data_IF_859878125431
#
_entry.id   IF_859878125431
#
_cell.length_a   1.000
_cell.length_b   1.000
_cell.length_c   1.000
_cell.angle_alpha   90.00
_cell.angle_beta   90.00
_cell.angle_gamma   90.00
#
_symmetry.space_group_name_H-M   'P 1'
#
loop_
_entity.id
_entity.type
_entity.pdbx_description
1 polymer ?
#
# COMPACT_ATOMS: atom_id res chain seq x y z
N UNK A 1 14.97 -11.62 -16.88
CA UNK A 1 14.05 -12.36 -18.16
C UNK A 1 12.89 -12.14 -16.59
N UNK A 2 11.80 -11.79 -17.63
CA UNK A 2 10.23 -11.74 -16.88
C UNK A 2 9.24 -13.08 -17.29
N UNK A 3 8.91 -13.61 -16.18
CA UNK A 3 7.90 -14.62 -16.41
C UNK A 3 6.57 -14.42 -15.31
N UNK A 4 5.58 -14.82 -15.67
CA UNK A 4 4.53 -14.84 -15.10
C UNK A 4 4.34 -16.17 -14.26
N UNK A 5 4.37 -15.88 -13.25
CA UNK A 5 3.94 -17.49 -12.28
C UNK A 5 2.13 -17.25 -12.50
N UNK A 6 1.70 -18.29 -12.92
CA UNK A 6 0.22 -18.28 -13.41
C UNK A 6 -0.26 -16.79 -14.30
N UNK A 7 -1.53 -16.57 -13.86
CA UNK A 7 -2.07 -15.28 -14.79
C UNK A 7 -1.55 -13.79 -13.89
N UNK A 8 -1.22 -13.76 -13.12
CA UNK A 8 -1.71 -12.35 -12.21
C UNK A 8 -0.56 -11.57 -11.96
N UNK A 9 0.52 -11.99 -10.87
CA UNK A 9 1.63 -11.14 -10.85
C UNK A 9 3.18 -11.90 -11.77
N UNK A 10 3.58 -11.29 -12.58
CA UNK A 10 4.53 -11.31 -12.72
C UNK A 10 6.17 -11.29 -12.17
N UNK A 11 7.19 -12.24 -12.14
CA UNK A 11 8.20 -12.35 -11.50
C UNK A 11 9.37 -11.78 -12.15
N UNK A 12 10.54 -11.72 -11.63
CA UNK A 12 11.76 -11.68 -11.92
C UNK A 12 12.39 -12.91 -11.66
N UNK A 13 12.89 -13.66 -12.85
CA UNK A 13 13.66 -14.99 -12.71
C UNK A 13 14.90 -14.70 -12.77
N UNK A 14 15.32 -13.96 -13.72
CA UNK A 14 16.60 -13.74 -13.71
C UNK A 14 17.20 -12.49 -14.26
N UNK A 15 18.51 -11.71 -14.13
CA UNK A 15 19.13 -11.14 -14.89
C UNK A 15 19.68 -11.22 -16.08
N UNK A 16 19.84 -10.99 -17.23
CA UNK A 16 20.87 -11.05 -18.37
C UNK A 16 22.26 -10.76 -18.49
N UNK A 17 23.03 -10.80 -17.34
CA UNK A 17 24.41 -10.00 -17.16
C UNK A 17 24.70 -9.57 -18.79
N UNK A 18 25.03 -11.01 -19.54
CA UNK A 18 25.55 -10.55 -20.95
C UNK A 18 24.93 -9.45 -21.92
N UNK A 19 23.77 -8.95 -20.95
CA UNK A 19 22.84 -7.80 -21.92
C UNK A 19 23.39 -6.39 -21.39
N UNK A 20 24.20 -6.49 -20.12
CA UNK A 20 24.20 -5.20 -19.61
C UNK A 20 24.49 -4.20 -21.05
N UNK A 21 23.93 -2.77 -20.28
CA UNK A 21 24.74 -1.85 -21.26
C UNK A 21 26.10 -1.37 -21.11
N UNK A 22 27.09 -1.43 -21.58
CA UNK A 22 28.76 -1.22 -21.39
C UNK A 22 28.79 0.00 -20.83
N UNK A 23 27.74 1.02 -20.95
CA UNK A 23 28.15 2.66 -20.40
C UNK A 23 27.92 2.50 -19.24
N UNK A 24 28.34 2.34 -18.06
CA UNK A 24 28.39 2.00 -16.67
C UNK A 24 27.62 3.16 -15.89
N UNK A 25 27.08 4.50 -16.61
CA UNK A 25 26.12 5.42 -16.48
C UNK A 25 24.91 5.49 -16.79
N UNK A 26 24.38 4.19 -17.61
CA UNK A 26 23.13 4.32 -17.25
C UNK A 26 22.70 2.84 -16.43
N UNK A 27 23.87 2.44 -15.74
CA UNK A 27 23.28 1.46 -14.61
C UNK A 27 23.15 2.06 -12.96
N UNK A 28 22.28 2.47 -12.68
CA UNK A 28 22.00 2.79 -10.84
C UNK A 28 21.33 1.45 -10.27
N UNK A 29 22.62 1.47 -8.94
CA UNK A 29 22.49 0.59 -8.08
C UNK A 29 21.13 0.48 -7.39
N UNK A 30 20.13 -0.28 -6.79
CA UNK A 30 19.14 -0.23 -6.57
C UNK A 30 19.07 -0.26 -5.07
N UNK A 31 19.03 0.91 -4.22
CA UNK A 31 19.01 0.81 -2.66
C UNK A 31 17.90 0.64 -1.77
N UNK A 32 17.49 -0.28 -1.09
CA UNK A 32 16.22 -0.06 -0.50
C UNK A 32 16.24 0.98 0.69
N UNK A 33 14.90 2.32 0.03
CA UNK A 33 14.51 3.12 0.30
C UNK A 33 14.76 2.78 2.12
N UNK A 34 15.78 3.92 3.18
CA UNK A 34 15.65 4.19 4.36
C UNK A 34 14.73 4.85 5.45
N UNK A 35 14.02 5.78 4.16
CA UNK A 35 12.66 6.47 4.71
C UNK A 35 11.54 5.91 4.14
N UNK A 36 10.48 5.93 4.62
CA UNK A 36 8.86 5.30 3.99
C UNK A 36 8.63 6.51 2.98
N UNK A 37 8.53 6.14 1.76
CA UNK A 37 8.06 7.10 0.88
C UNK A 37 6.40 7.53 1.17
N UNK A 38 5.73 7.38 1.52
CA UNK A 38 4.33 7.72 2.18
C UNK A 38 4.37 8.31 3.31
N UNK A 39 5.21 8.36 4.50
CA UNK A 39 4.90 9.21 5.40
C UNK A 39 6.37 9.61 6.39
N UNK A 40 7.42 9.51 5.42
CA UNK A 40 9.28 9.88 5.43
C UNK A 40 9.42 9.13 6.97
N UNK A 41 8.94 8.62 7.58
CA UNK A 41 9.16 7.69 8.74
C UNK A 41 10.51 6.31 8.17
N UNK A 42 11.08 6.61 9.19
CA UNK A 42 11.97 5.23 9.32
C UNK A 42 11.66 3.74 8.32
N UNK A 43 12.43 3.29 7.84
CA UNK A 43 12.58 2.31 7.32
C UNK A 43 13.18 1.17 7.96
N UNK A 44 13.05 0.31 8.58
CA UNK A 44 13.92 -1.10 9.66
C UNK A 44 13.82 -2.52 8.89
N UNK A 45 14.73 -2.76 8.44
CA UNK A 45 14.60 -4.51 8.28
C UNK A 45 15.23 -5.08 9.54
N UNK A 46 13.81 -5.56 10.75
CA UNK A 46 14.55 -6.67 11.92
C UNK A 46 15.37 -7.85 11.03
N UNK A 47 16.50 -8.22 12.19
CA UNK A 47 17.67 -9.20 12.03
C UNK A 47 17.28 -10.13 11.70
N UNK A 48 17.50 -11.43 10.53
CA UNK A 48 17.11 -12.54 10.02
C UNK A 48 15.67 -12.27 9.42
N UNK A 49 15.11 -11.41 9.04
CA UNK A 49 13.90 -11.17 8.31
C UNK A 49 14.05 -10.72 6.78
N UNK A 50 12.99 -11.22 5.67
CA UNK A 50 13.53 -10.54 4.84
C UNK A 50 12.76 -8.98 4.25
N UNK A 51 12.00 -8.76 4.77
CA UNK A 51 11.12 -7.73 4.59
C UNK A 51 11.32 -6.53 5.40
N UNK A 52 11.75 -5.39 4.78
CA UNK A 52 11.74 -3.77 5.49
C UNK A 52 10.36 -3.31 5.56
N UNK A 53 10.28 -2.96 6.79
CA UNK A 53 8.81 -2.30 7.06
C UNK A 53 9.41 -0.48 7.60
N UNK A 54 8.01 0.27 7.29
CA UNK A 54 8.06 1.63 8.04
C UNK A 54 7.38 1.43 9.51
N UNK A 55 8.67 2.18 10.59
CA UNK A 55 8.54 2.03 11.74
C UNK A 55 6.72 2.97 12.36
N UNK A 56 6.70 3.86 11.22
CA UNK A 56 5.26 4.41 11.68
C UNK A 56 4.11 3.85 11.93
N UNK A 57 3.35 3.44 13.15
CA UNK A 57 2.00 2.51 13.08
C UNK A 57 0.83 3.77 12.43
N UNK A 58 0.93 4.96 12.96
CA UNK A 58 0.15 6.26 11.81
C UNK A 58 0.29 6.39 10.42
N UNK A 59 1.34 5.83 9.66
CA UNK A 59 1.27 6.06 8.40
C UNK A 59 -0.08 5.88 7.86
N UNK A 60 -0.59 6.66 6.73
CA UNK A 60 -1.83 6.41 5.75
C UNK A 60 -1.72 5.31 5.43
N UNK A 61 -0.87 5.03 4.91
CA UNK A 61 -0.31 3.60 4.02
C UNK A 61 -0.84 2.31 4.84
N UNK A 62 -0.92 2.54 6.19
CA UNK A 62 -0.80 1.46 7.18
C UNK A 62 -2.53 1.50 7.82
N UNK A 63 -2.72 2.99 7.53
CA UNK A 63 -3.81 2.93 7.60
C UNK A 63 -5.18 2.63 6.94
N UNK A 64 -5.01 2.80 5.91
CA UNK A 64 -5.62 1.94 4.61
C UNK A 64 -5.62 0.69 4.70
N UNK A 65 -4.69 -0.12 4.76
CA UNK A 65 -4.37 -1.57 4.81
C UNK A 65 -5.14 -1.77 5.85
N UNK A 66 -5.35 -1.30 7.19
CA UNK A 66 -6.13 -1.44 8.09
C UNK A 66 -7.41 -1.63 7.94
N UNK A 67 -7.84 -0.32 7.69
CA UNK A 67 -9.39 -0.15 7.32
C UNK A 67 -9.82 -1.19 6.31
N UNK A 68 -8.80 -1.58 5.36
CA UNK A 68 -9.63 -2.56 4.08
C UNK A 68 -9.73 -3.96 5.34
N UNK A 69 -8.33 -4.12 5.76
CA UNK A 69 -8.74 -5.53 6.67
C UNK A 69 -9.44 -5.31 7.79
N UNK A 70 -10.18 -4.78 8.52
CA UNK A 70 -10.99 -4.42 9.23
C UNK A 70 -12.36 -4.65 8.41
N UNK A 71 -12.35 -3.72 6.92
CA UNK A 71 -13.79 -3.95 6.77
C UNK A 71 -13.93 -5.67 5.74
N UNK A 72 -12.81 -6.24 5.91
CA UNK A 72 -12.81 -7.77 5.25
C UNK A 72 -13.97 -8.61 5.70
N UNK A 73 -14.51 -9.64 4.96
CA UNK A 73 -15.61 -10.45 5.25
C UNK A 73 -14.80 -11.47 6.39
N UNK A 74 -13.83 -11.62 6.49
CA UNK A 74 -13.26 -12.16 7.95
C UNK A 74 -13.32 -11.60 9.58
N UNK A 75 -13.23 -10.50 8.97
CA UNK A 75 -12.80 -9.36 10.10
C UNK A 75 -14.64 -8.60 10.79
N UNK A 76 -14.64 -7.26 10.35
CA UNK A 76 -15.96 -6.87 10.77
C UNK A 76 -16.92 -6.76 9.48
N UNK A 77 -16.88 -7.31 8.40
CA UNK A 77 -17.89 -7.60 7.60
C UNK A 77 -18.20 -6.04 7.24
N UNK A 78 -17.72 -5.18 6.79
CA UNK A 78 -18.50 -3.91 5.89
C UNK A 78 -18.09 -3.81 4.46
N UNK A 79 -19.54 -4.48 3.92
CA UNK A 79 -19.99 -5.03 2.24
C UNK A 79 -19.04 -3.84 1.39
N UNK A 80 -19.28 -2.66 1.13
CA UNK A 80 -18.95 -1.39 0.82
C UNK A 80 -17.97 -0.65 1.31
N UNK A 81 -17.40 -0.85 2.13
CA UNK A 81 -15.98 -0.24 2.65
C UNK A 81 -14.99 -0.87 2.09
N UNK A 82 -14.74 -0.41 0.27
CA UNK A 82 -13.57 -1.17 -0.13
C UNK A 82 -12.53 0.04 -0.63
N UNK A 83 -11.57 -0.35 -1.31
CA UNK A 83 -10.40 0.08 -2.01
C UNK A 83 -10.70 1.86 -2.05
N UNK A 84 -11.60 2.35 -2.94
CA UNK A 84 -11.73 3.39 -3.31
C UNK A 84 -12.31 4.36 -2.64
N UNK A 85 -12.98 3.94 -1.72
CA UNK A 85 -13.74 4.48 -0.65
C UNK A 85 -12.72 4.69 0.86
N UNK A 86 -12.08 3.52 1.39
CA UNK A 86 -10.91 3.53 2.14
C UNK A 86 -9.71 4.96 1.68
N UNK A 87 -9.72 4.94 0.56
CA UNK A 87 -8.65 5.76 -0.14
C UNK A 87 -9.35 7.30 0.01
N UNK A 88 -10.48 7.56 -0.27
CA UNK A 88 -11.17 8.61 -0.29
C UNK A 88 -11.43 9.22 1.50
N UNK A 89 -11.54 8.83 2.33
CA UNK A 89 -12.05 8.67 3.71
C UNK A 89 -10.28 9.32 4.45
N UNK A 90 -9.45 8.16 3.96
CA UNK A 90 -8.21 9.07 4.79
C UNK A 90 -7.68 9.95 4.32
N UNK A 91 -7.47 10.29 2.96
CA UNK A 91 -6.95 11.26 2.55
C UNK A 91 -7.34 12.50 1.87
N UNK A 92 -9.55 12.32 2.61
CA UNK A 92 -9.68 13.64 2.57
C UNK A 92 -9.72 13.85 4.22
N UNK A 93 -9.62 13.04 5.23
CA UNK A 93 -8.96 12.99 7.03
C UNK A 93 -9.83 13.16 7.74
N UNK A 94 -11.36 12.92 6.81
CA UNK A 94 -12.70 11.90 7.60
C UNK A 94 -12.39 10.99 8.35
N UNK A 95 -11.15 10.39 8.22
CA UNK A 95 -11.01 9.19 9.00
C UNK A 95 -9.06 8.88 9.76
N UNK A 96 -8.81 9.27 10.83
CA UNK A 96 -7.55 9.13 11.10
C UNK A 96 -7.33 7.55 11.97
N UNK A 97 -8.55 6.77 12.28
CA UNK A 97 -8.07 5.23 12.89
C UNK A 97 -9.32 4.98 12.85
N UNK A 98 -9.45 3.44 13.16
CA UNK A 98 -10.28 2.37 13.11
C UNK A 98 -11.70 2.81 13.68
N UNK A 99 -11.70 3.44 15.12
CA UNK A 99 -13.01 3.82 15.53
C UNK A 99 -13.63 5.00 15.00
N UNK A 100 -13.33 5.93 13.98
CA UNK A 100 -13.55 6.96 13.61
C UNK A 100 -15.13 6.51 12.34
N UNK A 101 -14.70 5.56 12.18
CA UNK A 101 -15.66 4.62 11.44
C UNK A 101 -17.05 4.39 12.08
N UNK A 102 -17.30 4.66 13.12
CA UNK A 102 -18.15 4.73 13.80
C UNK A 102 -19.06 6.05 14.15
N UNK A 103 -18.16 7.06 13.91
CA UNK A 103 -18.71 8.13 14.26
C UNK A 103 -18.92 9.10 12.57
N UNK A 104 -18.89 8.38 11.42
CA UNK A 104 -19.50 9.01 10.24
C UNK A 104 -20.30 9.42 10.34
N UNK A 105 -21.11 10.64 9.91
CA UNK A 105 -22.10 10.42 9.62
C UNK A 105 -22.40 10.88 7.79
N UNK A 106 -24.02 10.80 7.51
CA UNK A 106 -24.59 10.72 6.21
C UNK A 106 -23.96 11.76 5.05
N UNK A 107 -23.88 13.23 6.19
CA UNK A 107 -22.71 14.21 5.64
C UNK A 107 -21.57 13.78 4.90
N UNK A 108 -21.24 13.44 5.69
CA UNK A 108 -19.45 12.98 5.54
C UNK A 108 -19.28 11.88 4.43
N UNK A 109 -20.29 11.08 4.27
CA UNK A 109 -20.29 10.10 2.97
C UNK A 109 -20.42 10.92 1.68
N UNK A 110 -21.71 11.69 1.95
CA UNK A 110 -21.87 12.63 0.79
C UNK A 110 -20.93 13.23 0.01
N UNK A 111 -19.87 13.16 0.45
CA UNK A 111 -18.42 14.31 0.49
C UNK A 111 -17.37 13.03 -0.97
N UNK A 112 -18.26 12.08 -0.64
CA UNK A 112 -17.20 11.10 -0.95
C UNK A 112 -17.79 10.68 -2.77
N UNK A 113 -16.90 10.52 -3.26
CA UNK A 113 -17.22 10.28 -5.30
C UNK A 113 -17.78 8.73 -5.13
N UNK A 114 -19.13 8.33 -5.60
CA UNK A 114 -19.56 6.94 -5.77
C UNK A 114 -18.50 6.02 -6.37
N UNK A 115 -18.30 5.18 -5.93
CA UNK A 115 -17.31 4.37 -6.45
C UNK A 115 -17.64 4.15 -7.84
N UNK A 116 -16.93 4.38 -9.08
CA UNK A 116 -17.43 3.55 -10.33
C UNK A 116 -17.75 2.15 -10.27
N UNK A 117 -18.99 2.28 -10.29
CA UNK A 117 -19.51 0.46 -10.51
C UNK A 117 -18.61 0.26 -11.83
N UNK A 118 -18.03 -0.97 -11.83
CA UNK A 118 -18.03 -1.73 -13.09
C UNK A 118 -19.01 -2.04 -13.39
#
# INVERSE_FOLDING_TARGET
MVEKSGEIIPKIVKVLVDKRPEIENELQEFVMPSTCPVCGASVIRPLGEAVSRCTNETCNAKLKEALLHFSSRDAMQIDELGDKIVEQLVDKKLVSNLSDLYYLKLADLRKLKPPRSN
#
